data_IF_258370768255
#
_entry.id   IF_258370768255
#
_cell.length_a   1.000
_cell.length_b   1.000
_cell.length_c   1.000
_cell.angle_alpha   90.00
_cell.angle_beta   90.00
_cell.angle_gamma   90.00
#
_symmetry.space_group_name_H-M   'P 1'
#
loop_
_entity.id
_entity.type
_entity.pdbx_description
1 polymer ?
#
# COMPACT_ATOMS: atom_id res chain seq x y z
N UNK A 1 -17.10 -12.50 -3.45
CA UNK A 1 -15.94 -12.55 -3.16
C UNK A 1 -15.19 -11.96 -4.67
N UNK A 2 -14.44 -10.62 -4.17
CA UNK A 2 -13.86 -9.89 -6.00
C UNK A 2 -12.60 -10.71 -6.16
N UNK A 3 -12.57 -10.38 -7.26
CA UNK A 3 -11.19 -11.02 -8.15
C UNK A 3 -10.06 -10.43 -7.64
N UNK A 4 -9.86 -8.87 -7.05
CA UNK A 4 -9.26 -8.31 -6.12
C UNK A 4 -8.76 -9.19 -5.02
N UNK A 5 -9.73 -9.34 -4.09
CA UNK A 5 -9.24 -9.98 -3.14
C UNK A 5 -8.67 -11.78 -3.49
N UNK A 6 -9.13 -12.51 -4.57
CA UNK A 6 -8.39 -13.66 -4.89
C UNK A 6 -6.95 -13.34 -5.31
N UNK A 7 -6.65 -12.35 -6.03
CA UNK A 7 -5.15 -11.84 -6.36
C UNK A 7 -4.25 -11.98 -5.29
N UNK A 8 -4.68 -10.31 -4.22
CA UNK A 8 -4.14 -10.27 -3.17
C UNK A 8 -4.03 -11.22 -2.21
N UNK A 9 -4.42 -12.53 -1.92
CA UNK A 9 -4.30 -13.72 -1.07
C UNK A 9 -3.24 -14.66 -1.62
N UNK A 10 -3.23 -14.55 -2.75
CA UNK A 10 -1.99 -15.22 -3.42
C UNK A 10 -0.46 -14.58 -3.68
N UNK A 11 -0.85 -13.12 -3.63
CA UNK A 11 0.65 -12.17 -3.66
C UNK A 11 0.77 -11.83 -2.09
N UNK A 12 0.30 -11.50 -1.20
CA UNK A 12 0.33 -11.38 -0.29
C UNK A 12 1.16 -11.79 0.67
N UNK A 13 2.58 -12.36 0.32
CA UNK A 13 2.93 -12.79 0.96
C UNK A 13 4.21 -12.70 2.18
N UNK A 14 4.67 -13.76 3.44
CA UNK A 14 5.29 -13.49 4.00
C UNK A 14 6.79 -12.88 3.79
N UNK A 15 7.36 -13.05 2.66
CA UNK A 15 8.55 -12.44 2.00
C UNK A 15 8.80 -11.11 1.28
N UNK A 16 7.63 -10.43 1.46
CA UNK A 16 7.25 -9.07 1.43
C UNK A 16 7.81 -8.11 2.74
N UNK A 17 7.94 -7.11 2.44
CA UNK A 17 8.27 -6.11 3.30
C UNK A 17 6.81 -5.04 3.80
N UNK A 18 6.16 -4.96 2.70
CA UNK A 18 4.77 -4.46 2.68
C UNK A 18 3.74 -4.14 1.55
N UNK A 19 3.25 -3.39 1.36
CA UNK A 19 2.17 -2.74 -0.02
C UNK A 19 2.25 -1.66 -0.26
N UNK A 20 2.48 -0.97 -0.80
CA UNK A 20 2.17 0.30 -1.74
C UNK A 20 0.90 -0.36 -2.27
N UNK A 21 -0.28 0.77 -2.09
CA UNK A 21 -1.60 0.64 -2.69
C UNK A 21 -1.90 2.52 -3.33
N UNK A 22 -2.34 2.78 -4.71
CA UNK A 22 -2.02 3.46 -5.51
C UNK A 22 -3.45 3.81 -6.15
N UNK A 23 -4.58 4.95 -5.58
CA UNK A 23 -5.94 5.12 -6.03
C UNK A 23 -5.39 6.28 -6.47
N UNK A 24 -6.70 6.87 -7.23
CA UNK A 24 -7.10 8.72 -7.64
C UNK A 24 -7.23 9.07 -6.66
N UNK A 25 -8.37 8.10 -5.51
CA UNK A 25 -9.22 9.06 -4.27
C UNK A 25 -8.14 9.02 -3.27
N UNK A 26 -8.93 10.06 -2.32
CA UNK A 26 -8.05 9.93 -1.02
C UNK A 26 -8.83 8.85 -0.29
N UNK A 27 -7.84 8.41 0.59
CA UNK A 27 -8.22 7.18 1.93
C UNK A 27 -9.51 7.07 2.38
N UNK A 28 -9.87 8.40 3.17
CA UNK A 28 -11.28 8.38 3.72
C UNK A 28 -12.03 8.31 3.02
N UNK A 29 -12.20 8.32 1.53
CA UNK A 29 -13.35 8.38 0.24
C UNK A 29 -13.51 6.56 -0.27
N UNK A 30 -12.63 5.69 0.75
CA UNK A 30 -12.90 4.31 0.96
C UNK A 30 -12.50 3.84 -0.74
N UNK A 31 -11.16 4.03 -1.14
CA UNK A 31 -10.95 3.68 -2.64
C UNK A 31 -11.58 2.49 -3.07
N UNK A 32 -11.14 2.18 -4.21
CA UNK A 32 -10.99 0.75 -5.02
C UNK A 32 -10.15 -0.54 -4.25
N UNK A 33 -10.55 -1.78 -3.40
CA UNK A 33 -9.58 -2.06 -2.51
C UNK A 33 -9.30 -2.04 -1.24
N UNK A 34 -10.56 -0.40 -0.77
CA UNK A 34 -10.34 -0.70 0.57
C UNK A 34 -11.00 -1.71 1.34
N UNK A 35 -12.13 -2.06 1.05
CA UNK A 35 -12.34 -3.37 1.75
C UNK A 35 -11.86 -5.00 1.92
N UNK A 36 -10.85 -4.50 0.73
CA UNK A 36 -10.10 -5.93 0.39
C UNK A 36 -8.77 -6.22 1.95
N UNK A 37 -8.15 -4.71 1.46
CA UNK A 37 -7.28 -4.43 2.42
C UNK A 37 -7.62 -4.42 3.86
N UNK A 38 -8.59 -3.90 3.74
CA UNK A 38 -8.84 -2.99 5.35
C UNK A 38 -9.05 -4.72 6.18
N UNK A 39 -9.64 -5.76 5.35
CA UNK A 39 -9.92 -7.02 5.82
C UNK A 39 -8.85 -8.06 6.04
N UNK A 40 -7.20 -7.44 5.24
CA UNK A 40 -6.09 -8.36 5.68
C UNK A 40 -5.45 -7.80 6.22
N UNK A 41 -5.75 -6.28 6.49
CA UNK A 41 -5.01 -5.32 8.06
C UNK A 41 -5.70 -5.74 8.77
N UNK A 42 -7.29 -6.56 9.37
CA UNK A 42 -7.47 -6.25 11.01
C UNK A 42 -8.57 -5.82 10.99
N UNK A 43 -9.12 -4.76 10.03
CA UNK A 43 -9.86 -3.81 10.41
C UNK A 43 -9.30 -2.23 10.31
N UNK A 44 -8.05 -2.50 10.40
CA UNK A 44 -7.08 -0.96 10.26
C UNK A 44 -7.15 0.42 9.68
N UNK A 45 -7.98 0.27 8.20
CA UNK A 45 -8.30 1.32 7.75
C UNK A 45 -9.48 1.76 8.04
N UNK A 46 -10.39 0.92 8.47
CA UNK A 46 -11.75 1.49 8.97
C UNK A 46 -11.37 2.10 10.22
N UNK A 47 -10.47 1.55 11.10
CA UNK A 47 -10.43 1.99 12.47
C UNK A 47 -9.79 3.52 12.46
N UNK A 48 -8.91 3.44 11.36
CA UNK A 48 -8.00 5.18 10.98
C UNK A 48 -9.35 5.82 10.77
N UNK A 49 -10.10 6.07 9.89
CA UNK A 49 -11.27 6.70 9.14
C UNK A 49 -12.09 6.79 10.12
N UNK A 50 -12.67 6.05 11.06
CA UNK A 50 -13.54 6.35 12.29
C UNK A 50 -12.73 7.67 13.02
N UNK A 51 -11.53 8.67 13.25
CA UNK A 51 -11.09 9.00 13.73
C UNK A 51 -11.67 10.38 13.46
N UNK A 52 -12.06 11.14 14.26
CA UNK A 52 -12.95 12.10 14.30
C UNK A 52 -11.95 13.69 13.88
N UNK A 53 -11.24 13.49 13.52
CA UNK A 53 -9.88 14.53 13.40
C UNK A 53 -8.67 14.11 12.20
N UNK A 54 -8.96 12.78 11.84
CA UNK A 54 -8.19 12.20 11.04
C UNK A 54 -8.06 13.58 9.58
N UNK A 55 -6.88 14.74 8.78
CA UNK A 55 -6.69 15.04 8.07
C UNK A 55 -6.49 14.17 6.89
N UNK A 56 -7.28 14.48 5.90
CA UNK A 56 -6.84 13.99 4.53
C UNK A 56 -4.98 14.12 3.67
N UNK A 57 -4.50 12.76 3.97
CA UNK A 57 -3.24 13.19 3.23
C UNK A 57 -3.05 12.63 1.87
N UNK A 58 -1.96 12.79 1.56
CA UNK A 58 -1.64 12.45 0.03
C UNK A 58 -1.29 11.01 0.79
N UNK A 59 -0.71 10.73 1.26
CA UNK A 59 0.29 9.39 1.39
C UNK A 59 -0.19 9.25 3.23
N UNK A 60 -0.37 8.41 3.12
CA UNK A 60 -0.58 7.57 4.79
C UNK A 60 -0.27 6.19 4.92
N UNK A 61 0.66 5.79 6.19
CA UNK A 61 1.67 4.80 6.56
C UNK A 61 0.96 4.21 7.66
N UNK A 62 0.82 3.13 6.98
CA UNK A 62 0.37 2.01 8.31
C UNK A 62 1.35 0.82 8.50
N UNK A 63 1.52 0.35 10.20
CA UNK A 63 2.19 -0.47 9.91
C UNK A 63 1.46 -1.66 11.37
N UNK A 64 1.89 -3.08 10.50
CA UNK A 64 0.70 -4.06 11.15
C UNK A 64 2.03 -5.28 11.35
N UNK A 65 1.51 -6.33 12.05
CA UNK A 65 2.46 -7.66 11.83
C UNK A 65 1.77 -8.89 10.53
N UNK A 66 2.59 -9.38 9.98
CA UNK A 66 2.09 -9.88 9.48
C UNK A 66 2.70 -11.60 9.18
N UNK A 67 2.04 -12.93 9.83
CA UNK A 67 3.26 -13.80 9.84
C UNK A 67 4.77 -13.87 10.45
N UNK A 68 3.82 -13.11 11.92
CA UNK A 68 4.91 -12.97 12.85
C UNK A 68 6.48 -11.81 12.14
N UNK A 69 6.11 -11.11 10.98
CA UNK A 69 7.07 -10.31 10.55
C UNK A 69 6.32 -8.45 10.61
N UNK A 70 7.36 -7.27 10.57
CA UNK A 70 6.68 -6.04 10.46
C UNK A 70 5.99 -5.80 8.70
N UNK A 71 5.19 -5.83 8.53
CA UNK A 71 4.27 -5.17 7.34
C UNK A 71 3.75 -4.25 7.29
N UNK A 72 4.77 -3.60 6.28
CA UNK A 72 3.90 -1.98 6.06
C UNK A 72 2.66 -1.67 4.91
N UNK A 73 1.88 -1.35 4.93
CA UNK A 73 0.94 -0.37 3.97
C UNK A 73 0.72 0.56 4.14
N UNK A 74 1.37 1.32 3.00
CA UNK A 74 1.39 2.74 2.36
C UNK A 74 -0.16 3.65 1.20
N UNK A 75 -1.10 3.76 1.77
CA UNK A 75 -1.74 4.45 0.53
C UNK A 75 -1.23 5.80 -0.09
N UNK A 76 -1.37 5.50 -1.13
CA UNK A 76 -0.58 7.16 -1.88
C UNK A 76 -1.69 7.48 -2.82
N UNK A 77 -2.12 8.39 -2.57
CA UNK A 77 -2.84 9.83 -4.14
C UNK A 77 -1.95 10.11 -4.72
N UNK A 78 -1.53 9.71 -5.79
CA UNK A 78 -0.76 10.37 -6.40
C UNK A 78 -1.37 11.59 -6.86
N UNK A 79 -0.38 12.79 -6.69
CA UNK A 79 -0.73 14.33 -7.59
C UNK A 79 -0.45 14.29 -8.56
N UNK A 80 -0.19 15.44 -9.19
CA UNK A 80 0.39 16.10 -10.48
C UNK A 80 1.49 15.93 -10.64
N UNK A 81 2.39 15.94 -10.01
CA UNK A 81 3.86 15.85 -9.68
C UNK A 81 4.03 14.37 -9.98
N UNK A 82 5.65 13.62 -10.46
CA UNK A 82 6.07 12.33 -10.66
C UNK A 82 5.73 11.60 -9.46
N UNK A 83 4.71 11.00 -9.84
CA UNK A 83 4.82 9.45 -8.74
C UNK A 83 6.23 8.55 -8.59
N UNK A 84 7.17 9.14 -8.91
CA UNK A 84 8.15 7.94 -9.16
C UNK A 84 9.01 8.82 -7.55
N UNK A 85 8.99 9.90 -7.30
CA UNK A 85 9.60 10.61 -6.75
C UNK A 85 8.61 9.72 -5.25
N UNK A 86 7.25 10.17 -5.48
CA UNK A 86 6.94 9.72 -4.19
C UNK A 86 7.40 8.09 -4.01
N UNK A 87 6.99 7.34 -4.59
CA UNK A 87 7.70 5.46 -4.81
C UNK A 87 9.09 5.85 -4.03
N UNK A 88 9.88 6.52 -4.70
CA UNK A 88 11.72 6.14 -4.10
C UNK A 88 11.45 6.77 -2.47
N UNK A 89 10.70 7.94 -1.72
CA UNK A 89 10.69 8.38 -0.58
C UNK A 89 10.05 7.09 0.14
N UNK A 90 8.32 6.81 0.15
CA UNK A 90 7.80 5.71 0.84
C UNK A 90 9.39 4.31 0.64
N UNK A 91 9.86 3.71 -0.61
CA UNK A 91 10.83 2.83 -0.72
C UNK A 91 11.53 3.18 0.56
N UNK A 92 12.61 4.16 0.45
CA UNK A 92 13.99 4.82 1.47
C UNK A 92 12.55 4.86 3.12
N UNK A 93 11.78 4.94 3.31
CA UNK A 93 11.31 4.66 4.89
C UNK A 93 11.11 2.93 5.04
N UNK A 94 10.74 2.80 4.48
CA UNK A 94 10.22 0.98 4.39
C UNK A 94 11.65 -0.19 4.50
N UNK A 95 12.72 0.36 3.35
CA UNK A 95 13.72 -0.33 4.18
C UNK A 95 14.42 -0.25 5.07
N UNK A 96 14.30 1.49 5.63
CA UNK A 96 15.09 1.94 7.07
C UNK A 96 14.11 1.30 8.19
N UNK A 97 13.38 0.06 7.87
CA UNK A 97 12.41 0.09 8.70
C UNK A 97 12.73 -1.79 8.57
N UNK A 98 12.35 -2.17 7.64
CA UNK A 98 12.89 -3.53 7.49
C UNK A 98 13.87 -3.99 7.05
N UNK A 99 14.43 -4.71 8.12
CA UNK A 99 15.98 -5.08 8.03
C UNK A 99 16.55 -6.07 7.22
N UNK A 100 15.06 -7.07 6.33
CA UNK A 100 15.82 -7.99 5.98
C UNK A 100 15.85 -7.45 4.54
N UNK A 101 15.59 -6.31 4.25
CA UNK A 101 15.67 -6.10 2.91
C UNK A 101 14.74 -6.61 1.94
N UNK A 102 13.66 -6.85 2.12
CA UNK A 102 12.68 -7.42 1.65
C UNK A 102 11.62 -6.67 0.30
N UNK A 103 11.66 -7.30 -0.57
CA UNK A 103 10.81 -6.47 -1.97
C UNK A 103 9.41 -6.15 -1.33
N UNK A 104 8.64 -4.76 -1.81
CA UNK A 104 7.66 -4.06 -1.52
C UNK A 104 6.94 -4.37 -2.76
N UNK A 105 5.31 -5.14 -2.00
CA UNK A 105 4.70 -4.74 -3.62
C UNK A 105 3.58 -4.08 -3.92
N UNK A 106 3.31 -3.11 -5.20
CA UNK A 106 2.68 -2.03 -5.51
C UNK A 106 1.51 -2.70 -6.21
N UNK A 107 0.53 -2.18 -5.68
CA UNK A 107 -0.80 -2.16 -6.42
C UNK A 107 -1.27 -0.86 -6.58
N UNK A 108 -1.36 -0.92 -7.96
CA UNK A 108 -1.61 0.38 -8.84
C UNK A 108 -3.08 0.10 -9.15
N UNK A 109 -4.01 1.05 -8.60
CA UNK A 109 -5.22 1.23 -8.76
C UNK A 109 -5.62 2.21 -9.46
N UNK A 110 -4.44 3.06 -9.48
CA UNK A 110 -4.87 4.59 -10.05
C UNK A 110 -4.73 4.75 -11.33
N UNK A 111 -5.58 5.85 -12.10
CA UNK A 111 -5.14 6.15 -13.22
C UNK A 111 -3.61 6.14 -14.17
N UNK A 112 -2.73 6.31 -12.87
CA UNK A 112 -1.16 6.84 -13.48
C UNK A 112 -0.82 5.40 -14.16
N UNK A 113 0.06 5.96 -15.31
CA UNK A 113 0.96 4.89 -15.45
C UNK A 113 2.48 4.74 -14.66
N UNK A 114 2.97 3.33 -14.07
CA UNK A 114 4.09 3.63 -13.49
C UNK A 114 5.57 2.82 -14.28
N UNK A 115 6.30 3.83 -14.12
CA UNK A 115 7.57 3.24 -14.75
C UNK A 115 8.51 2.97 -13.12
N UNK A 116 8.30 2.01 -12.88
CA UNK A 116 9.72 1.09 -12.12
C UNK A 116 10.67 0.55 -12.48
N UNK A 117 11.81 1.19 -12.21
CA UNK A 117 12.99 0.38 -13.11
C UNK A 117 13.70 -0.26 -11.83
N UNK A 118 13.19 -0.55 -10.72
CA UNK A 118 13.92 -0.89 -9.08
C UNK A 118 13.63 -2.02 -8.91
N UNK A 119 13.98 -3.31 -8.65
CA UNK A 119 14.19 -4.43 -8.92
C UNK A 119 13.51 -4.80 -7.06
N UNK A 120 13.34 -3.56 -6.60
CA UNK A 120 12.92 -3.75 -5.02
C UNK A 120 11.36 -4.11 -5.12
N UNK A 121 10.92 -3.49 -6.18
CA UNK A 121 9.52 -3.30 -6.55
C UNK A 121 8.72 -4.69 -7.56
N UNK A 122 7.40 -5.35 -6.09
CA UNK A 122 7.37 -6.17 -7.36
C UNK A 122 5.59 -5.80 -7.24
N UNK A 123 5.60 -5.30 -8.73
CA UNK A 123 4.44 -4.90 -9.44
C UNK A 123 3.39 -6.50 -9.34
N UNK A 124 1.76 -5.59 -8.76
CA UNK A 124 1.01 -6.47 -8.66
C UNK A 124 0.12 -6.43 -9.71
N UNK A 125 0.01 -7.47 -10.95
CA UNK A 125 -0.64 -7.48 -12.12
C UNK A 125 -2.32 -7.86 -11.99
N UNK A 126 -3.00 -6.59 -11.44
CA UNK A 126 -4.79 -7.10 -11.25
C UNK A 126 -5.68 -6.62 -12.20
#
# INVERSE_FOLDING_TARGET
MTELYSKLQFQLTPDLAGLIWITDEKLLDRPNGFNELDYFFDGLLTQFAAQPEVPSFKTTFFSTESFGNDFSLTHLQPGEEKIEKDLENIMGLLHKKDALNRPVAVLNLSSKQLKLKDNRFQILDI
#
